data_IF_502713001689
#
_entry.id   IF_502713001689
#
_cell.length_a   1.000
_cell.length_b   1.000
_cell.length_c   1.000
_cell.angle_alpha   90.00
_cell.angle_beta   90.00
_cell.angle_gamma   90.00
#
_symmetry.space_group_name_H-M   'P 1'
#
loop_
_entity.id
_entity.type
_entity.pdbx_description
1 polymer ?
#
# COMPACT_ATOMS: atom_id res chain seq x y z
N UNK A 1 40.56 40.95 25.93
CA UNK A 1 40.05 40.39 27.10
C UNK A 1 38.47 40.15 27.10
N UNK A 2 38.36 38.92 26.62
CA UNK A 2 36.79 38.31 26.96
C UNK A 2 37.17 37.92 28.72
N UNK A 3 35.96 38.51 29.36
CA UNK A 3 35.83 37.97 30.50
C UNK A 3 35.34 36.71 30.64
N UNK A 4 36.14 36.03 31.25
CA UNK A 4 35.95 34.79 31.67
C UNK A 4 34.65 34.25 32.91
N UNK A 5 33.99 35.24 32.52
CA UNK A 5 32.18 34.86 32.89
C UNK A 5 31.33 34.95 32.29
N UNK A 6 31.59 35.09 31.24
CA UNK A 6 30.24 35.16 29.94
C UNK A 6 30.40 33.73 29.25
N UNK A 7 30.64 32.13 29.41
CA UNK A 7 30.69 31.48 28.25
C UNK A 7 29.23 31.00 28.16
N UNK A 8 28.59 30.82 27.39
CA UNK A 8 27.51 29.95 26.48
C UNK A 8 27.79 28.64 26.87
N UNK A 9 28.96 28.40 27.04
CA UNK A 9 29.60 26.41 27.30
C UNK A 9 29.10 26.12 28.34
N UNK A 10 29.04 24.75 28.78
CA UNK A 10 28.86 24.01 29.48
C UNK A 10 29.59 23.68 30.63
N UNK A 11 29.60 23.75 32.01
CA UNK A 11 30.84 23.86 32.60
C UNK A 11 31.48 22.19 32.92
N UNK A 12 32.12 21.80 32.38
CA UNK A 12 33.13 20.71 32.00
C UNK A 12 33.43 19.39 34.08
N UNK A 13 33.60 20.89 34.96
CA UNK A 13 33.69 20.08 35.96
C UNK A 13 32.49 20.67 36.43
N UNK A 14 31.47 20.58 36.26
CA UNK A 14 30.02 20.34 36.55
C UNK A 14 29.10 19.33 35.65
N UNK A 15 29.15 19.05 35.03
CA UNK A 15 28.53 17.89 33.95
C UNK A 15 29.24 16.98 33.54
N UNK A 16 31.23 16.69 33.48
CA UNK A 16 31.78 15.58 33.10
C UNK A 16 32.45 15.19 34.68
N UNK A 17 33.35 15.90 35.25
CA UNK A 17 34.07 15.37 36.64
C UNK A 17 33.18 15.55 38.35
N UNK A 18 32.50 15.94 37.97
CA UNK A 18 31.32 15.95 39.29
C UNK A 18 30.53 15.76 39.06
N UNK A 19 30.52 14.78 38.46
CA UNK A 19 28.69 14.16 38.25
C UNK A 19 28.60 13.59 39.34
N UNK A 20 27.83 13.89 40.55
CA UNK A 20 27.38 12.92 41.69
C UNK A 20 25.93 12.02 41.26
N UNK A 21 25.74 11.74 40.47
CA UNK A 21 24.32 11.22 40.18
C UNK A 21 23.70 11.43 38.65
N UNK A 22 23.47 10.01 37.87
CA UNK A 22 23.46 9.94 36.18
C UNK A 22 22.09 11.03 36.26
N UNK A 23 21.14 11.58 37.08
CA UNK A 23 19.71 12.14 37.20
C UNK A 23 19.81 13.65 37.26
N UNK A 24 19.59 14.25 36.08
CA UNK A 24 19.02 15.71 36.58
C UNK A 24 17.81 15.94 36.71
N UNK A 25 17.85 16.17 38.30
CA UNK A 25 16.15 15.85 38.80
C UNK A 25 15.47 17.78 38.67
N UNK A 26 16.49 18.92 38.68
CA UNK A 26 16.04 19.94 38.08
C UNK A 26 15.06 20.42 36.28
N UNK A 27 15.91 19.48 35.79
CA UNK A 27 15.34 18.91 34.40
C UNK A 27 14.50 17.82 34.11
N UNK A 28 14.07 16.90 34.94
CA UNK A 28 13.50 15.73 35.08
C UNK A 28 11.76 16.11 34.34
N UNK A 29 11.75 17.16 34.31
CA UNK A 29 10.33 17.34 33.99
C UNK A 29 10.19 18.53 32.44
N UNK A 30 11.38 18.83 32.16
CA UNK A 30 11.55 19.92 30.89
C UNK A 30 12.52 19.59 29.76
N UNK A 31 13.38 18.44 30.06
CA UNK A 31 13.94 17.54 29.40
C UNK A 31 14.49 16.42 29.16
N UNK A 32 14.13 16.06 27.88
CA UNK A 32 13.41 15.03 26.80
C UNK A 32 11.93 14.20 26.92
N UNK A 33 11.40 13.31 27.28
CA UNK A 33 10.21 12.95 27.33
C UNK A 33 9.29 12.77 28.49
N UNK A 34 9.73 13.58 29.17
CA UNK A 34 9.33 13.90 30.92
C UNK A 34 8.14 13.31 31.19
N UNK A 35 6.42 12.60 30.40
CA UNK A 35 5.09 12.42 30.62
C UNK A 35 5.21 10.54 30.11
N UNK A 36 6.66 10.52 29.57
CA UNK A 36 6.56 8.93 29.04
C UNK A 36 6.82 8.06 29.75
N UNK A 37 6.30 6.75 29.73
CA UNK A 37 6.32 5.73 30.61
C UNK A 37 7.60 5.37 30.06
N UNK A 38 8.74 5.25 30.98
CA UNK A 38 10.04 4.45 30.66
C UNK A 38 9.85 3.13 30.72
N UNK A 39 10.35 2.01 29.77
CA UNK A 39 10.45 0.70 30.42
C UNK A 39 12.06 0.36 30.91
N UNK A 40 12.09 0.01 31.76
CA UNK A 40 13.68 -0.59 32.24
C UNK A 40 13.84 -2.36 31.26
N UNK A 41 14.82 -2.26 30.69
CA UNK A 41 15.54 -3.04 29.96
C UNK A 41 16.75 -3.58 30.51
N UNK A 42 16.65 -4.61 31.70
CA UNK A 42 17.57 -5.44 32.28
C UNK A 42 18.63 -5.77 31.10
N UNK A 43 19.86 -5.27 31.10
CA UNK A 43 20.73 -6.17 29.96
C UNK A 43 21.08 -7.59 30.80
N UNK A 44 21.36 -7.17 32.14
CA UNK A 44 22.16 -8.62 33.04
C UNK A 44 21.30 -9.98 33.35
N UNK A 45 20.08 -9.95 32.87
CA UNK A 45 19.49 -10.83 33.09
C UNK A 45 18.75 -11.48 31.74
N UNK A 46 19.66 -11.06 30.65
CA UNK A 46 19.80 -12.08 29.27
C UNK A 46 18.64 -11.67 28.21
N UNK A 47 18.04 -10.35 28.26
CA UNK A 47 17.19 -10.08 27.66
C UNK A 47 17.11 -10.46 26.24
N UNK A 48 18.29 -10.32 25.68
CA UNK A 48 18.85 -11.34 24.08
C UNK A 48 18.51 -12.75 24.23
N UNK A 49 19.14 -13.39 25.24
CA UNK A 49 18.86 -14.77 24.96
C UNK A 49 17.56 -15.51 24.91
N UNK A 50 16.60 -14.44 25.88
CA UNK A 50 15.60 -14.94 26.15
C UNK A 50 14.43 -15.14 24.69
N UNK A 51 14.80 -13.75 23.97
CA UNK A 51 14.03 -13.52 22.16
C UNK A 51 14.63 -14.84 21.64
N UNK A 52 15.97 -15.19 21.09
CA UNK A 52 16.63 -16.07 20.58
C UNK A 52 15.98 -17.30 21.21
N UNK A 53 16.02 -17.94 22.53
CA UNK A 53 15.73 -18.77 22.70
C UNK A 53 14.32 -19.19 22.46
N UNK A 54 13.09 -17.98 22.73
CA UNK A 54 12.18 -18.23 22.12
C UNK A 54 11.57 -18.76 21.05
N UNK A 55 12.23 -18.27 20.23
CA UNK A 55 12.23 -18.53 18.38
C UNK A 55 12.70 -19.75 18.63
N UNK A 56 13.76 -19.96 18.85
CA UNK A 56 14.49 -21.95 18.91
C UNK A 56 13.98 -22.64 19.46
N UNK A 57 13.26 -22.36 20.45
CA UNK A 57 12.25 -23.20 21.25
C UNK A 57 10.57 -23.69 20.10
N UNK A 58 10.31 -22.50 19.63
CA UNK A 58 9.19 -22.13 18.88
C UNK A 58 9.48 -22.93 17.44
N UNK A 59 10.50 -22.23 16.57
CA UNK A 59 10.50 -22.87 15.36
C UNK A 59 11.95 -24.00 15.50
N UNK A 60 10.78 -25.04 14.57
CA UNK A 60 11.97 -26.16 14.16
C UNK A 60 12.65 -25.72 13.00
N UNK A 61 14.07 -25.69 13.63
CA UNK A 61 14.93 -25.16 13.18
C UNK A 61 14.97 -25.98 11.38
N UNK A 62 15.42 -24.51 10.76
CA UNK A 62 15.40 -25.40 8.95
C UNK A 62 15.86 -26.39 8.70
N UNK A 63 15.29 -26.97 8.19
CA UNK A 63 15.60 -28.31 7.54
C UNK A 63 17.05 -28.10 6.09
N UNK A 64 16.80 -27.15 5.37
CA UNK A 64 18.01 -26.65 4.64
C UNK A 64 18.63 -25.47 5.18
N UNK A 65 19.85 -25.47 4.83
CA UNK A 65 20.50 -23.95 5.10
C UNK A 65 20.12 -22.61 4.88
N UNK A 66 19.65 -23.21 3.45
CA UNK A 66 19.42 -21.56 2.76
C UNK A 66 18.10 -22.11 1.92
N UNK A 67 16.85 -20.96 1.69
CA UNK A 67 16.09 -21.26 0.55
C UNK A 67 16.25 -20.35 -0.91
N UNK A 68 15.82 -20.87 -1.43
CA UNK A 68 15.33 -19.90 -2.83
C UNK A 68 14.33 -19.34 -2.90
N UNK A 69 14.06 -18.24 -3.67
CA UNK A 69 12.65 -17.53 -4.20
C UNK A 69 13.06 -17.05 -5.24
N UNK A 70 12.29 -17.20 -6.62
CA UNK A 70 12.09 -16.31 -7.61
C UNK A 70 11.77 -14.98 -7.65
N UNK A 71 11.97 -13.86 -7.61
CA UNK A 71 11.84 -12.38 -8.13
C UNK A 71 11.83 -12.36 -9.77
N UNK A 72 10.94 -12.38 -10.17
CA UNK A 72 10.94 -11.70 -11.92
C UNK A 72 9.74 -11.63 -11.71
N UNK A 73 9.32 -10.83 -13.16
CA UNK A 73 7.86 -10.68 -13.60
C UNK A 73 7.00 -11.47 -13.32
N UNK A 74 7.81 -12.96 -13.73
CA UNK A 74 6.42 -14.12 -13.62
C UNK A 74 6.41 -14.56 -12.13
N UNK A 75 7.03 -14.07 -11.65
CA UNK A 75 6.45 -14.40 -10.52
C UNK A 75 5.93 -13.29 -9.73
N UNK A 76 4.89 -12.45 -10.41
CA UNK A 76 4.29 -11.85 -9.33
C UNK A 76 3.22 -12.22 -8.66
N UNK A 77 2.78 -11.62 -7.91
CA UNK A 77 2.09 -12.47 -6.88
C UNK A 77 2.31 -13.61 -5.73
N UNK A 78 3.36 -13.97 -6.60
CA UNK A 78 4.14 -15.70 -5.93
C UNK A 78 4.13 -15.11 -4.19
N UNK A 79 5.40 -13.86 -4.31
CA UNK A 79 5.16 -13.90 -2.70
C UNK A 79 4.47 -14.17 -1.90
N UNK A 80 2.96 -14.13 -2.39
CA UNK A 80 1.57 -13.74 -1.16
C UNK A 80 1.78 -15.31 -0.53
N UNK A 81 2.49 -16.08 -0.94
CA UNK A 81 2.69 -17.75 -0.86
C UNK A 81 4.45 -18.18 0.07
N UNK A 82 4.40 -17.22 1.31
CA UNK A 82 6.02 -17.31 1.84
C UNK A 82 5.98 -18.75 2.81
N UNK A 83 6.86 -18.75 3.46
CA UNK A 83 7.32 -19.70 4.59
C UNK A 83 6.86 -18.74 5.36
N UNK A 84 5.67 -18.71 6.71
CA UNK A 84 5.50 -18.24 7.93
C UNK A 84 6.21 -18.04 9.09
N UNK A 85 7.20 -19.83 9.03
CA UNK A 85 8.26 -19.84 10.06
C UNK A 85 9.69 -18.91 9.90
N UNK A 86 9.85 -18.81 8.23
CA UNK A 86 11.25 -17.71 7.70
C UNK A 86 10.40 -16.56 8.08
N UNK A 87 9.08 -16.25 7.76
CA UNK A 87 8.82 -14.84 8.39
C UNK A 87 8.71 -14.54 9.44
N UNK A 88 8.40 -14.93 10.47
CA UNK A 88 8.11 -14.86 12.04
C UNK A 88 9.18 -13.54 12.71
N UNK A 89 10.47 -14.15 12.37
CA UNK A 89 11.68 -13.63 12.98
C UNK A 89 12.19 -12.43 12.54
N UNK A 90 11.83 -11.91 11.42
CA UNK A 90 11.78 -10.96 11.11
C UNK A 90 10.25 -9.74 11.56
N UNK A 91 9.44 -10.25 11.40
CA UNK A 91 8.12 -9.53 12.00
C UNK A 91 8.48 -9.37 13.57
N UNK A 92 9.05 -10.38 14.14
CA UNK A 92 9.11 -9.56 15.65
C UNK A 92 10.49 -8.80 16.36
N UNK A 93 11.48 -8.71 15.44
CA UNK A 93 12.18 -7.67 15.09
C UNK A 93 11.79 -6.72 15.15
N UNK A 94 10.28 -6.35 14.79
CA UNK A 94 10.46 -5.12 14.93
C UNK A 94 9.12 -5.32 15.67
N UNK A 95 7.92 -5.98 16.68
CA UNK A 95 7.00 -5.66 17.64
C UNK A 95 8.14 -5.74 19.12
N UNK A 96 9.28 -6.54 18.81
CA UNK A 96 9.76 -6.54 20.13
C UNK A 96 10.44 -5.09 20.39
N UNK A 97 10.73 -4.31 20.45
CA UNK A 97 11.04 -2.81 20.34
C UNK A 97 9.49 -2.35 20.50
N UNK A 98 8.44 -2.23 20.59
CA UNK A 98 7.50 -1.75 21.41
C UNK A 98 7.36 -2.16 22.47
N UNK A 99 6.20 -1.40 23.56
CA UNK A 99 5.90 -1.40 24.66
C UNK A 99 5.15 -2.78 25.02
N UNK A 100 5.46 -3.48 25.97
CA UNK A 100 4.23 -4.89 26.37
C UNK A 100 3.06 -4.76 26.00
N UNK A 101 2.95 -3.44 26.38
CA UNK A 101 1.19 -3.15 26.05
C UNK A 101 0.39 -2.80 25.02
N UNK A 102 1.90 -2.40 23.99
CA UNK A 102 1.19 -2.18 22.63
C UNK A 102 -0.18 -3.08 21.85
N UNK A 103 -1.53 -2.54 21.78
CA UNK A 103 -2.12 -3.52 21.13
C UNK A 103 -2.08 -3.37 19.56
N UNK A 104 -1.74 -4.33 18.47
CA UNK A 104 -1.74 -5.23 17.47
C UNK A 104 -3.26 -5.41 17.10
N UNK A 105 -3.24 -4.72 15.18
CA UNK A 105 -4.27 -4.59 14.91
C UNK A 105 -3.60 -5.45 13.67
N UNK A 106 -4.68 -6.44 13.30
CA UNK A 106 -4.12 -7.57 12.14
C UNK A 106 -4.76 -7.85 11.14
N UNK A 107 -4.60 -7.63 10.12
CA UNK A 107 -5.39 -7.10 8.92
C UNK A 107 -4.81 -8.39 7.74
N UNK A 108 -5.16 -9.71 8.10
CA UNK A 108 -5.04 -10.63 7.00
C UNK A 108 -5.90 -12.14 7.11
N UNK A 109 -5.44 -13.15 6.69
CA UNK A 109 -5.79 -14.56 6.62
C UNK A 109 -5.26 -15.79 6.58
N UNK A 110 -3.68 -15.46 7.60
CA UNK A 110 -2.62 -16.55 8.03
C UNK A 110 -2.84 -16.44 9.24
N UNK A 111 -3.44 -17.65 9.69
CA UNK A 111 -3.62 -18.05 11.01
C UNK A 111 -2.59 -18.55 11.77
N UNK A 112 -1.61 -19.30 10.68
CA UNK A 112 -0.50 -20.02 11.21
C UNK A 112 0.32 -18.81 11.95
N UNK A 113 0.45 -17.40 10.95
CA UNK A 113 1.48 -16.50 11.02
C UNK A 113 0.97 -15.82 12.37
N UNK A 114 -0.19 -15.92 12.99
CA UNK A 114 -1.46 -15.31 13.54
C UNK A 114 -1.16 -16.42 15.36
N UNK A 115 -1.33 -17.35 14.95
CA UNK A 115 -0.94 -18.28 16.11
C UNK A 115 0.55 -18.26 16.99
N UNK A 116 1.67 -18.39 15.60
CA UNK A 116 2.83 -18.19 16.00
C UNK A 116 3.34 -17.04 16.63
N UNK A 117 2.98 -15.95 16.07
CA UNK A 117 2.94 -14.65 16.89
C UNK A 117 2.16 -14.38 18.04
N UNK A 118 0.92 -14.86 18.44
CA UNK A 118 0.52 -15.26 19.50
C UNK A 118 1.25 -15.73 20.56
N UNK A 119 1.70 -16.96 20.27
CA UNK A 119 2.40 -17.94 21.36
C UNK A 119 4.10 -16.77 21.81
N UNK A 120 4.79 -16.29 20.85
CA UNK A 120 6.02 -15.17 21.16
C UNK A 120 5.45 -14.37 21.65
N UNK A 121 4.78 -13.78 21.32
CA UNK A 121 4.33 -12.53 22.52
C UNK A 121 3.41 -12.99 23.96
N UNK A 122 3.31 -13.95 24.34
CA UNK A 122 2.81 -14.67 25.30
C UNK A 122 4.01 -14.59 25.91
N UNK A 123 4.96 -15.63 25.31
CA UNK A 123 6.23 -15.95 26.23
C UNK A 123 7.36 -14.61 26.56
N UNK A 124 6.99 -13.77 25.36
CA UNK A 124 7.93 -12.31 25.81
C UNK A 124 6.76 -11.50 26.53
N UNK A 125 5.82 -12.21 27.69
CA UNK A 125 4.87 -11.43 28.35
C UNK A 125 4.83 -9.91 28.13
N UNK A 126 4.47 -9.97 26.76
CA UNK A 126 3.77 -8.55 26.08
C UNK A 126 2.39 -8.74 26.30
N UNK A 127 1.34 -7.85 27.05
CA UNK A 127 0.56 -7.63 27.46
C UNK A 127 -0.77 -6.78 26.36
N UNK A 128 -0.49 -6.30 25.55
CA UNK A 128 -1.35 -5.59 24.15
C UNK A 128 -2.00 -6.56 24.03
N UNK A 129 -3.04 -6.22 23.55
CA UNK A 129 -3.96 -7.46 22.59
C UNK A 129 -4.02 -7.55 21.32
N UNK A 130 -4.30 -8.15 20.56
CA UNK A 130 -4.76 -8.75 19.27
C UNK A 130 -6.07 -8.22 18.69
N UNK A 131 -6.04 -7.27 17.83
CA UNK A 131 -7.50 -7.34 17.50
C UNK A 131 -6.79 -7.89 15.86
N UNK A 132 -8.28 -8.56 15.23
CA UNK A 132 -8.14 -9.63 14.33
C UNK A 132 -8.73 -8.87 13.43
N UNK A 133 -8.98 -7.82 11.77
CA UNK A 133 -10.31 -8.10 10.84
C UNK A 133 -10.95 -9.51 11.11
N UNK A 134 -12.23 -9.48 11.81
CA UNK A 134 -13.46 -10.39 11.16
C UNK A 134 -13.34 -10.78 9.74
N UNK A 135 -13.39 -9.51 9.05
CA UNK A 135 -14.10 -9.52 7.05
C UNK A 135 -12.63 -10.59 6.60
N UNK A 136 -11.30 -10.33 7.05
CA UNK A 136 -10.61 -11.19 6.38
C UNK A 136 -10.14 -12.35 7.09
N UNK A 137 -9.87 -12.67 8.25
CA UNK A 137 -9.81 -13.83 8.84
C UNK A 137 -11.00 -15.03 8.57
N UNK A 138 -12.38 -14.25 8.07
CA UNK A 138 -13.64 -15.38 8.55
C UNK A 138 -13.19 -16.31 6.85
N UNK A 139 -12.13 -15.68 6.15
CA UNK A 139 -12.59 -16.59 4.97
C UNK A 139 -11.46 -17.93 4.84
N UNK A 140 -10.93 -18.29 5.95
CA UNK A 140 -10.84 -19.27 7.13
C UNK A 140 -10.91 -19.61 8.22
N UNK A 141 -12.25 -19.35 8.64
CA UNK A 141 -12.62 -19.39 9.84
C UNK A 141 -12.93 -21.10 10.02
N UNK A 142 -13.17 -22.41 8.97
CA UNK A 142 -13.40 -23.76 9.69
C UNK A 142 -12.10 -24.11 10.06
N UNK A 143 -10.62 -23.62 9.85
CA UNK A 143 -9.27 -23.89 9.85
C UNK A 143 -8.95 -23.04 11.49
N UNK A 144 -9.43 -22.16 11.87
CA UNK A 144 -9.10 -22.29 13.21
C UNK A 144 -9.42 -22.66 14.30
N UNK A 145 -8.54 -22.62 14.76
CA UNK A 145 -8.14 -23.30 16.38
C UNK A 145 -8.90 -21.86 17.14
N UNK A 146 -9.39 -22.49 18.42
CA UNK A 146 -9.93 -21.34 19.91
C UNK A 146 -8.45 -20.48 19.57
N UNK A 147 -8.44 -19.17 19.47
CA UNK A 147 -7.16 -17.89 19.92
C UNK A 147 -7.37 -17.47 20.82
N UNK A 148 -5.79 -17.23 21.82
CA UNK A 148 -6.12 -17.11 23.56
C UNK A 148 -6.47 -15.71 23.85
N UNK A 149 -7.09 -15.82 25.14
CA UNK A 149 -7.77 -14.48 25.07
C UNK A 149 -7.61 -13.13 25.31
N UNK A 150 -6.57 -13.07 24.58
CA UNK A 150 -5.72 -11.34 24.00
C UNK A 150 -6.21 -11.21 22.72
N UNK A 151 -6.21 -12.34 21.82
CA UNK A 151 -6.67 -12.28 20.78
C UNK A 151 -8.66 -12.31 19.84
N UNK A 152 -9.07 -10.86 20.03
CA UNK A 152 -10.11 -10.35 19.38
C UNK A 152 -10.66 -10.61 17.97
N UNK A 153 -11.36 -11.12 17.57
CA UNK A 153 -12.19 -10.99 16.60
C UNK A 153 -12.99 -10.17 16.12
N UNK A 154 -13.11 -9.19 15.69
CA UNK A 154 -13.78 -7.47 15.45
C UNK A 154 -13.44 -7.22 14.38
N UNK A 155 -14.59 -6.31 13.99
CA UNK A 155 -14.57 -5.26 13.21
C UNK A 155 -13.63 -4.83 12.25
N UNK A 156 -13.24 -4.40 11.05
CA UNK A 156 -11.75 -3.56 10.71
C UNK A 156 -11.98 -2.06 11.37
N UNK A 157 -13.21 -1.65 11.66
CA UNK A 157 -13.52 -0.21 12.61
C UNK A 157 -13.05 -0.10 13.94
N UNK A 158 -12.80 -1.37 14.82
CA UNK A 158 -12.98 -1.55 15.83
C UNK A 158 -11.33 -2.08 16.23
N UNK A 159 -11.14 -2.83 14.86
CA UNK A 159 -9.04 -3.03 14.74
C UNK A 159 -8.96 -1.64 14.45
N UNK A 160 -9.19 -0.96 13.71
CA UNK A 160 -8.31 0.58 13.53
C UNK A 160 -8.50 1.59 14.58
N UNK A 161 -9.35 1.44 15.59
CA UNK A 161 -9.85 2.38 16.49
C UNK A 161 -9.03 2.09 17.48
N UNK A 162 -9.04 0.52 18.37
CA UNK A 162 -8.39 0.31 19.24
C UNK A 162 -6.08 -0.04 19.46
N UNK A 163 -5.78 0.04 17.58
CA UNK A 163 -4.47 -0.59 17.66
C UNK A 163 -3.52 0.43 17.92
N UNK A 164 -2.63 0.16 18.07
CA UNK A 164 -1.27 1.27 18.40
C UNK A 164 -0.79 0.82 16.99
N UNK A 165 -0.59 -0.52 16.80
CA UNK A 165 0.70 -1.04 15.44
C UNK A 165 -0.68 -1.47 14.74
N UNK A 166 -0.25 -1.56 13.12
CA UNK A 166 -1.23 -2.21 12.01
C UNK A 166 -0.49 -3.43 11.50
N UNK A 167 -0.77 -4.36 10.95
CA UNK A 167 -0.37 -5.21 10.36
C UNK A 167 -0.76 -5.85 9.02
N UNK A 168 -0.41 -5.42 8.05
CA UNK A 168 -1.58 -6.14 6.73
C UNK A 168 -0.78 -7.37 6.55
N UNK A 169 -1.37 -8.40 6.16
CA UNK A 169 -0.42 -9.69 5.44
C UNK A 169 -1.34 -9.84 4.31
N UNK A 170 -0.51 -10.16 3.11
CA UNK A 170 -0.98 -10.35 1.74
C UNK A 170 -1.04 -11.67 1.94
N UNK A 171 -0.75 -12.47 2.92
CA UNK A 171 -0.86 -14.05 2.44
C UNK A 171 -1.68 -14.65 1.63
N UNK A 172 -1.57 -15.40 0.66
CA UNK A 172 -3.06 -15.91 -0.03
C UNK A 172 -2.74 -17.55 0.42
N UNK A 173 -1.86 -18.05 1.14
CA UNK A 173 -1.04 -19.48 1.46
C UNK A 173 -2.12 -20.66 1.80
N UNK A 174 -3.58 -19.96 2.51
CA UNK A 174 -4.73 -20.47 3.07
C UNK A 174 -5.85 -20.31 1.56
N UNK A 175 -6.02 -20.00 0.69
CA UNK A 175 -6.99 -19.49 -0.47
C UNK A 175 -7.01 -20.64 -1.62
N UNK A 176 -7.40 -21.16 -2.22
CA UNK A 176 -6.86 -21.75 -3.25
C UNK A 176 -5.98 -21.38 -4.23
N UNK A 177 -5.12 -22.46 -4.65
CA UNK A 177 -3.99 -22.07 -5.15
C UNK A 177 -3.69 -22.78 -6.96
N UNK A 178 -2.92 -22.40 -7.30
CA UNK A 178 -2.69 -23.16 -8.71
C UNK A 178 -1.12 -23.34 -8.86
N UNK A 179 -0.77 -24.29 -9.14
CA UNK A 179 0.85 -24.88 -9.41
C UNK A 179 0.99 -24.12 -10.92
N UNK A 180 1.89 -23.55 -11.25
CA UNK A 180 2.63 -23.01 -12.29
C UNK A 180 3.57 -24.32 -13.29
N UNK A 181 4.16 -24.27 -14.02
CA UNK A 181 5.16 -25.01 -14.90
C UNK A 181 6.05 -25.04 -14.43
N UNK A 182 6.65 -24.89 -13.44
CA UNK A 182 7.70 -24.90 -12.76
C UNK A 182 7.73 -25.36 -11.38
N UNK A 183 6.12 -26.10 -11.11
CA UNK A 183 5.45 -26.33 -9.77
C UNK A 183 5.50 -25.28 -8.62
N UNK A 184 5.73 -24.08 -9.14
CA UNK A 184 5.93 -22.70 -8.03
C UNK A 184 4.09 -22.82 -7.64
N UNK A 185 3.56 -22.51 -6.31
CA UNK A 185 2.39 -21.65 -6.27
C UNK A 185 2.29 -20.75 -6.54
N UNK A 186 0.99 -19.86 -6.98
CA UNK A 186 0.50 -19.15 -7.29
C UNK A 186 -1.00 -19.42 -6.60
N UNK A 187 -1.58 -18.00 -5.62
CA UNK A 187 -3.06 -17.60 -5.55
C UNK A 187 -3.98 -18.32 -6.74
N UNK A 188 -4.72 -18.82 -6.67
CA UNK A 188 -5.60 -18.81 -7.70
C UNK A 188 -6.29 -17.76 -7.89
N UNK A 189 -6.71 -17.31 -9.54
CA UNK A 189 -7.86 -16.33 -9.58
C UNK A 189 -9.32 -16.68 -9.14
N UNK A 190 -9.41 -17.11 -7.85
CA UNK A 190 -10.60 -17.92 -7.57
C UNK A 190 -11.71 -16.34 -6.64
N UNK A 191 -13.17 -16.91 -6.54
CA UNK A 191 -13.77 -15.65 -5.55
C UNK A 191 -13.33 -15.02 -4.53
N UNK A 192 -12.93 -16.40 -3.65
CA UNK A 192 -12.54 -16.17 -2.19
C UNK A 192 -10.85 -15.08 -2.99
N UNK A 193 -10.29 -15.40 -3.59
CA UNK A 193 -9.12 -14.53 -3.89
C UNK A 193 -9.18 -12.93 -3.76
N UNK A 194 -10.22 -12.89 -4.69
CA UNK A 194 -10.72 -11.49 -5.43
C UNK A 194 -11.14 -10.70 -4.10
N UNK A 195 -12.25 -11.69 -3.30
CA UNK A 195 -12.75 -11.36 -2.16
C UNK A 195 -11.73 -10.76 -1.43
N UNK A 196 -10.92 -11.48 -0.80
CA UNK A 196 -10.02 -11.30 0.17
C UNK A 196 -9.14 -9.90 -0.43
N UNK A 197 -8.65 -9.78 -1.71
CA UNK A 197 -7.86 -8.37 -2.19
C UNK A 197 -8.25 -7.19 -1.96
N UNK A 198 -9.99 -7.21 -2.07
CA UNK A 198 -10.59 -6.22 -1.97
C UNK A 198 -11.04 -5.65 -0.92
N UNK A 199 -11.38 -6.81 -0.16
CA UNK A 199 -11.20 -6.53 1.15
C UNK A 199 -10.12 -5.72 2.06
N UNK A 200 -8.92 -6.55 1.93
CA UNK A 200 -7.66 -6.29 2.49
C UNK A 200 -7.29 -5.09 2.14
N UNK A 201 -7.39 -4.42 0.74
CA UNK A 201 -7.37 -2.72 -0.22
C UNK A 201 -8.57 -1.92 0.53
N UNK A 202 -9.29 -2.50 1.05
CA UNK A 202 -10.60 -1.40 1.71
C UNK A 202 -10.07 -1.15 2.83
N UNK A 203 -10.05 -2.00 3.93
CA UNK A 203 -9.22 -2.23 4.84
C UNK A 203 -8.47 -1.03 5.21
N UNK A 204 -7.08 -1.55 4.05
CA UNK A 204 -6.01 -0.58 4.29
C UNK A 204 -6.29 1.09 4.11
N UNK A 205 -6.96 0.98 2.77
CA UNK A 205 -7.86 2.57 2.68
C UNK A 205 -8.32 2.81 3.83
N UNK A 206 -9.45 2.66 4.38
CA UNK A 206 -9.73 3.07 5.37
C UNK A 206 -8.86 3.22 7.11
N UNK A 207 -7.81 2.53 6.96
CA UNK A 207 -6.98 2.53 8.03
C UNK A 207 -5.72 3.60 7.64
N UNK A 208 -5.87 4.18 6.72
CA UNK A 208 -5.00 4.84 6.15
C UNK A 208 -6.04 6.60 6.22
N UNK A 209 -6.83 6.66 5.93
CA UNK A 209 -8.18 7.85 6.13
C UNK A 209 -8.46 8.01 7.41
N UNK A 210 -8.17 7.13 8.32
CA UNK A 210 -8.64 7.31 9.70
C UNK A 210 -7.46 8.12 10.47
N UNK A 211 -5.97 7.42 9.87
CA UNK A 211 -4.82 8.00 10.45
C UNK A 211 -4.57 9.05 10.26
N UNK A 212 -4.60 9.59 8.97
CA UNK A 212 -4.75 10.82 8.60
C UNK A 212 -5.36 11.81 9.65
N UNK A 213 -6.71 11.43 9.73
CA UNK A 213 -8.10 12.05 10.08
C UNK A 213 -7.31 12.18 11.82
N UNK A 214 -6.91 11.02 12.24
CA UNK A 214 -6.56 11.29 13.81
C UNK A 214 -5.11 12.01 13.57
N UNK A 215 -4.09 12.26 12.99
CA UNK A 215 -3.34 12.95 13.03
C UNK A 215 -3.52 14.74 12.32
N UNK A 216 -4.30 14.97 11.85
CA UNK A 216 -4.59 16.27 11.98
C UNK A 216 -5.48 16.72 12.43
N UNK A 217 -6.64 15.95 13.48
CA UNK A 217 -7.33 16.32 15.16
C UNK A 217 -6.96 16.39 15.92
N UNK A 218 -5.70 15.37 16.64
CA UNK A 218 -5.20 15.56 17.73
C UNK A 218 -3.95 15.48 18.08
N UNK A 219 -3.28 15.74 16.70
CA UNK A 219 -2.10 16.16 17.05
C UNK A 219 -1.03 14.96 17.88
N UNK A 220 -1.38 13.63 17.63
CA UNK A 220 -0.98 12.15 17.53
C UNK A 220 0.14 11.92 17.07
N UNK A 221 1.39 11.54 17.65
CA UNK A 221 2.48 10.48 16.70
C UNK A 221 1.58 9.29 15.68
N UNK A 222 2.15 9.71 14.32
CA UNK A 222 2.02 8.55 13.61
C UNK A 222 2.00 7.01 13.72
N UNK A 223 0.78 5.94 13.90
CA UNK A 223 1.16 4.66 14.02
C UNK A 223 1.47 4.31 12.81
N UNK A 224 2.59 2.79 13.32
CA UNK A 224 3.67 2.13 12.18
C UNK A 224 2.60 1.03 11.64
N UNK A 225 2.62 1.40 10.32
CA UNK A 225 2.38 -0.31 9.04
C UNK A 225 3.67 -0.99 9.01
N UNK A 226 2.98 -2.39 9.23
CA UNK A 226 4.14 -3.46 9.28
C UNK A 226 2.78 -4.11 7.98
N UNK A 227 3.94 -4.59 6.87
CA UNK A 227 3.33 -4.81 5.37
C UNK A 227 4.19 -6.17 5.30
N UNK A 228 3.02 -7.26 5.55
CA UNK A 228 4.02 -8.58 5.21
C UNK A 228 3.74 -8.94 3.68
N UNK A 229 4.78 -9.72 2.82
CA UNK A 229 4.52 -10.11 1.58
C UNK A 229 4.18 -9.16 0.50
N UNK A 230 4.15 -7.78 0.47
CA UNK A 230 3.91 -7.29 -0.50
C UNK A 230 4.69 -6.98 -1.73
N UNK A 231 6.19 -7.54 -1.84
CA UNK A 231 7.02 -7.18 -2.60
C UNK A 231 6.77 -8.27 -3.58
N UNK A 232 6.85 -7.62 -5.01
CA UNK A 232 6.34 -7.92 -6.49
C UNK A 232 4.71 -9.01 -6.41
N UNK A 233 3.99 -7.49 -5.84
CA UNK A 233 2.53 -8.30 -5.54
C UNK A 233 1.56 -6.55 -5.85
N UNK A 234 0.72 -6.71 -6.11
CA UNK A 234 -0.82 -6.00 -6.40
C UNK A 234 -0.80 -5.34 -4.99
N UNK A 235 -0.45 -5.84 -4.08
CA UNK A 235 0.25 -4.79 -3.05
C UNK A 235 0.67 -3.40 -2.53
N UNK A 236 2.11 -3.68 -3.17
CA UNK A 236 3.23 -3.51 -3.34
C UNK A 236 2.66 -1.51 -3.94
N UNK A 237 2.24 -1.53 -4.91
CA UNK A 237 2.47 -0.02 -5.66
C UNK A 237 1.42 0.74 -4.75
N UNK A 238 0.21 -0.01 -3.91
CA UNK A 238 -0.70 0.92 -3.51
C UNK A 238 -0.05 1.10 -1.67
N UNK A 239 0.55 0.09 -0.97
CA UNK A 239 1.40 0.55 -0.28
C UNK A 239 2.60 1.64 -0.51
N UNK A 240 3.42 1.50 -1.17
CA UNK A 240 4.03 2.79 -1.94
C UNK A 240 4.16 3.86 -2.55
N UNK A 241 2.66 3.81 -2.87
CA UNK A 241 1.74 5.50 -3.14
C UNK A 241 1.65 5.86 -1.69
N UNK A 242 0.98 5.79 -0.37
CA UNK A 242 0.54 5.82 0.63
C UNK A 242 1.19 6.08 1.76
N UNK A 243 2.69 4.96 1.76
CA UNK A 243 3.67 4.82 3.02
C UNK A 243 4.75 5.25 2.95
N UNK A 244 5.50 6.01 3.83
CA UNK A 244 6.79 5.97 3.64
C UNK A 244 7.48 4.90 4.10
N UNK A 245 7.55 3.75 2.94
CA UNK A 245 8.44 2.72 4.16
C UNK A 245 9.93 2.76 3.60
N UNK A 246 10.38 1.71 4.86
CA UNK A 246 11.39 1.54 4.12
C UNK A 246 11.89 0.13 3.48
N UNK A 247 12.59 0.24 2.66
CA UNK A 247 12.80 -0.90 1.71
C UNK A 247 13.88 -2.10 2.29
N UNK A 248 13.38 -2.92 2.49
CA UNK A 248 13.78 -4.32 3.42
C UNK A 248 13.85 -5.13 1.89
N UNK A 249 15.49 -6.11 2.07
CA UNK A 249 15.48 -7.51 1.26
C UNK A 249 14.27 -8.15 0.88
N UNK A 250 13.81 -8.30 0.26
CA UNK A 250 12.81 -9.51 -0.65
C UNK A 250 12.42 -10.52 0.74
N UNK A 251 13.64 -11.38 1.27
CA UNK A 251 14.12 -12.65 2.02
C UNK A 251 13.48 -12.24 3.22
N UNK A 252 13.04 -10.89 3.61
CA UNK A 252 12.46 -10.66 4.96
C UNK A 252 10.50 -10.49 4.97
N UNK A 253 10.43 -10.81 3.87
CA UNK A 253 9.16 -10.28 3.39
C UNK A 253 8.24 -9.16 4.16
N UNK A 254 9.10 -8.60 4.84
CA UNK A 254 8.40 -7.37 5.88
C UNK A 254 8.85 -6.00 5.40
N UNK A 255 7.70 -5.09 4.86
CA UNK A 255 8.50 -3.42 4.91
C UNK A 255 7.17 -2.84 5.97
N UNK A 256 7.88 -1.80 6.34
CA UNK A 256 7.55 -0.87 7.53
C UNK A 256 7.89 0.62 7.00
N UNK A 257 6.73 1.27 7.70
CA UNK A 257 6.18 2.72 7.57
C UNK A 257 5.92 3.63 8.34
N UNK A 258 5.42 4.37 7.85
CA UNK A 258 4.46 5.52 8.53
C UNK A 258 3.29 6.07 7.08
N UNK A 259 2.30 6.77 7.37
CA UNK A 259 1.63 7.29 6.49
C UNK A 259 2.72 8.62 5.60
N UNK A 260 1.92 8.75 4.27
CA UNK A 260 2.72 10.20 3.74
C UNK A 260 1.20 11.20 4.29
N UNK A 261 1.63 12.18 5.11
CA UNK A 261 1.89 13.16 5.80
C UNK A 261 1.42 14.61 4.99
N UNK A 262 2.50 14.73 3.80
CA UNK A 262 2.43 15.69 2.63
C UNK A 262 1.36 15.18 1.41
N UNK A 263 0.74 13.84 1.59
CA UNK A 263 -0.09 13.74 0.53
C UNK A 263 -1.30 14.09 0.13
N UNK A 264 -1.93 15.71 1.11
CA UNK A 264 -2.80 16.52 0.24
C UNK A 264 -2.02 16.72 -1.34
N UNK A 265 -0.81 16.47 -1.33
CA UNK A 265 -0.45 16.50 -3.28
C UNK A 265 -1.28 15.66 -3.72
N UNK A 266 -2.28 14.70 -3.65
CA UNK A 266 -2.91 13.83 -4.12
C UNK A 266 -4.28 14.26 -4.30
N UNK A 267 -4.86 15.39 -3.44
CA UNK A 267 -6.10 15.73 -3.31
C UNK A 267 -5.57 17.76 -4.10
N UNK A 268 -4.32 17.96 -3.31
CA UNK A 268 -4.39 19.35 -3.70
C UNK A 268 -2.77 19.50 -4.90
N UNK A 269 -2.09 18.76 -5.43
CA UNK A 269 -1.69 19.22 -6.89
C UNK A 269 -2.52 19.66 -7.47
N UNK A 270 -3.17 21.00 -7.12
CA UNK A 270 -3.18 22.41 -8.42
C UNK A 270 -2.93 21.59 -9.23
N UNK A 271 -3.20 21.30 -10.62
CA UNK A 271 -3.47 21.32 -11.68
C UNK A 271 -2.79 22.31 -12.15
N UNK A 272 -1.49 22.12 -12.68
CA UNK A 272 -0.65 22.85 -13.52
C UNK A 272 -1.62 23.64 -14.46
N UNK A 273 -2.47 24.94 -13.90
CA UNK A 273 -3.48 25.33 -14.61
C UNK A 273 -2.16 26.33 -15.21
N UNK A 274 -1.70 26.01 -16.74
CA UNK A 274 -0.53 26.59 -17.25
C UNK A 274 -0.81 27.95 -16.96
N UNK A 275 0.40 28.77 -16.16
CA UNK A 275 0.19 30.37 -15.97
C UNK A 275 -0.48 30.65 -17.24
N UNK A 276 -0.99 31.19 -17.51
CA UNK A 276 -1.80 32.11 -18.72
C UNK A 276 -0.41 33.09 -19.17
N UNK A 277 1.18 32.84 -19.12
CA UNK A 277 1.71 33.37 -20.31
C UNK A 277 0.72 34.19 -20.96
N UNK A 278 0.98 35.16 -21.23
CA UNK A 278 0.50 36.18 -22.50
C UNK A 278 1.41 35.44 -24.00
N UNK A 279 1.08 34.38 -24.32
CA UNK A 279 1.43 33.95 -25.28
C UNK A 279 0.34 34.92 -25.97
N UNK A 280 0.84 35.91 -27.23
CA UNK A 280 0.09 36.02 -28.31
C UNK A 280 -0.24 35.56 -29.24
N UNK A 281 -1.12 35.59 -29.62
CA UNK A 281 -2.16 34.77 -30.68
C UNK A 281 -1.31 33.73 -31.80
N UNK A 282 -1.45 32.36 -31.33
CA UNK A 282 -0.58 31.81 -32.51
C UNK A 282 -1.85 31.12 -32.69
N UNK A 283 -1.75 31.15 -34.35
CA UNK A 283 -3.02 30.96 -35.28
C UNK A 283 -2.86 29.82 -35.76
N UNK A 284 -3.38 28.87 -35.64
CA UNK A 284 -3.40 27.14 -36.20
C UNK A 284 -2.18 26.50 -36.34
N UNK A 285 -1.93 25.63 -35.26
CA UNK A 285 -0.55 24.92 -34.42
C UNK A 285 -1.14 23.86 -35.21
N UNK A 286 -0.87 23.34 -36.02
CA UNK A 286 -1.09 21.74 -35.82
C UNK A 286 -0.30 20.98 -34.93
N UNK A 287 -1.17 20.20 -34.08
CA UNK A 287 -0.37 19.11 -33.02
C UNK A 287 0.27 17.99 -33.97
N UNK A 288 1.17 17.81 -33.79
CA UNK A 288 2.23 17.06 -34.27
C UNK A 288 1.85 15.81 -33.88
N UNK A 289 0.73 14.98 -34.05
CA UNK A 289 -0.01 13.62 -33.92
C UNK A 289 0.82 12.67 -34.76
N UNK A 290 1.87 11.20 -33.91
CA UNK A 290 2.34 10.52 -35.03
C UNK A 290 1.53 10.80 -36.07
N UNK A 291 0.23 9.84 -36.29
CA UNK A 291 -0.03 9.54 -37.11
C UNK A 291 -1.60 9.94 -37.67
N UNK A 292 -2.04 9.23 -38.62
CA UNK A 292 -3.89 9.16 -38.81
C UNK A 292 -4.60 8.93 -38.48
N UNK A 293 -4.86 7.82 -37.44
CA UNK A 293 -5.25 7.27 -36.35
C UNK A 293 -5.36 8.16 -35.10
N UNK A 294 -4.08 8.77 -34.50
CA UNK A 294 -4.38 9.46 -33.44
C UNK A 294 -4.56 10.44 -33.72
N UNK A 295 -4.45 11.07 -35.05
CA UNK A 295 -5.71 12.85 -35.48
C UNK A 295 -7.22 11.78 -35.70
N UNK A 296 -7.63 10.91 -36.27
CA UNK A 296 -9.19 10.90 -36.19
C UNK A 296 -9.69 10.72 -34.93
N UNK A 297 -9.03 9.85 -33.80
CA UNK A 297 -9.03 9.76 -31.94
C UNK A 297 -8.98 11.38 -31.66
N UNK A 298 -8.48 12.03 -31.57
CA UNK A 298 -8.53 13.52 -31.02
C UNK A 298 -9.30 14.40 -31.86
N UNK A 299 -9.69 14.19 -33.10
CA UNK A 299 -10.93 15.03 -33.97
C UNK A 299 -12.19 14.30 -33.40
N UNK A 300 -12.46 13.10 -33.02
CA UNK A 300 -13.76 12.40 -32.79
C UNK A 300 -14.08 12.99 -31.53
N UNK A 301 -13.26 12.97 -30.48
CA UNK A 301 -13.58 13.21 -29.30
C UNK A 301 -13.77 15.26 -28.88
N UNK A 302 -12.96 15.72 -29.70
CA UNK A 302 -13.48 17.23 -29.83
C UNK A 302 -13.95 18.04 -30.45
N UNK A 303 -15.09 16.93 -31.56
CA UNK A 303 -16.41 17.24 -31.64
C UNK A 303 -17.43 17.05 -30.46
N UNK A 304 -16.93 16.40 -29.65
CA UNK A 304 -18.65 16.00 -28.41
C UNK A 304 -17.84 16.52 -27.33
N UNK A 305 -16.82 16.99 -26.30
CA UNK A 305 -16.33 16.53 -25.24
C UNK A 305 -16.64 18.22 -24.67
N UNK A 306 -17.05 18.35 -23.77
CA UNK A 306 -17.61 19.34 -23.34
C UNK A 306 -16.23 19.91 -22.24
N UNK A 307 -16.02 21.00 -21.82
CA UNK A 307 -14.78 21.88 -21.22
C UNK A 307 -15.19 21.30 -19.27
N UNK A 308 -16.21 20.94 -18.83
CA UNK A 308 -15.92 20.40 -17.70
C UNK A 308 -16.43 19.04 -17.65
N UNK A 309 -15.94 18.23 -18.63
CA UNK A 309 -15.68 16.96 -18.50
C UNK A 309 -14.09 16.27 -18.59
N UNK A 310 -14.14 14.81 -17.99
CA UNK A 310 -13.09 14.53 -17.68
C UNK A 310 -12.41 13.43 -18.63
N UNK A 311 -11.89 13.41 -19.44
CA UNK A 311 -10.57 12.42 -20.16
C UNK A 311 -9.57 12.06 -19.68
N UNK A 312 -9.55 10.60 -19.47
CA UNK A 312 -8.29 10.09 -19.78
C UNK A 312 -7.77 8.77 -20.45
N UNK A 313 -6.30 9.21 -21.29
CA UNK A 313 -5.85 8.39 -22.13
C UNK A 313 -3.99 8.99 -22.41
N UNK A 314 -3.65 8.62 -23.50
CA UNK A 314 -1.70 8.49 -23.73
C UNK A 314 -1.99 10.02 -22.86
N UNK A 315 -0.35 10.49 -22.76
CA UNK A 315 -0.35 11.83 -22.13
C UNK A 315 0.17 12.48 -23.88
N UNK A 316 0.71 12.23 -24.84
CA UNK A 316 -0.14 12.84 -25.91
C UNK A 316 -0.96 13.46 -26.62
N UNK A 317 -2.19 12.34 -26.21
CA UNK A 317 -3.57 13.18 -26.37
C UNK A 317 -3.87 14.16 -25.22
N UNK A 318 -4.35 13.83 -24.26
CA UNK A 318 -4.39 14.67 -22.88
C UNK A 318 -4.30 16.06 -22.87
N UNK A 319 -3.00 15.76 -23.77
CA UNK A 319 -1.98 17.84 -23.83
C UNK A 319 -2.68 18.39 -24.53
N UNK A 320 -3.52 18.34 -25.20
CA UNK A 320 -4.23 18.53 -26.47
C UNK A 320 -5.68 19.31 -25.84
N UNK A 321 -6.47 18.72 -25.15
CA UNK A 321 -7.18 18.82 -24.44
C UNK A 321 -7.23 19.91 -23.23
N UNK A 322 -8.29 20.77 -23.11
CA UNK A 322 -8.42 21.82 -22.31
C UNK A 322 -9.43 21.27 -21.16
N UNK A 323 -9.94 20.79 -21.23
CA UNK A 323 -10.46 19.96 -20.45
C UNK A 323 -10.09 19.64 -19.31
N UNK A 324 -10.52 18.70 -18.13
CA UNK A 324 -9.71 17.95 -17.22
C UNK A 324 -8.96 16.89 -17.74
N UNK A 325 -8.11 16.70 -17.68
CA UNK A 325 -7.50 15.31 -18.60
C UNK A 325 -6.04 14.58 -17.54
N UNK A 326 -6.35 13.65 -17.72
CA UNK A 326 -5.06 12.55 -16.85
C UNK A 326 -4.72 11.26 -17.74
N UNK A 327 -3.64 11.19 -18.01
CA UNK A 327 -2.61 10.18 -17.98
C UNK A 327 -3.01 9.41 -17.92
N UNK A 328 -3.34 7.91 -18.43
CA UNK A 328 -3.37 6.59 -17.59
C UNK A 328 -2.24 6.75 -16.09
N UNK A 329 -2.95 6.42 -14.94
CA UNK A 329 -2.99 6.40 -13.56
C UNK A 329 -2.00 5.34 -13.32
N UNK A 330 -0.56 5.05 -12.81
CA UNK A 330 -0.44 4.06 -12.53
C UNK A 330 -0.97 3.58 -11.12
N UNK A 331 -2.04 4.09 -10.34
CA UNK A 331 -3.17 3.75 -9.31
C UNK A 331 -4.52 4.05 -9.68
N UNK A 332 -5.22 3.26 -9.32
CA UNK A 332 -6.37 3.74 -10.21
C UNK A 332 -7.40 3.87 -8.55
N UNK A 333 -7.93 5.13 -8.31
CA UNK A 333 -8.60 4.86 -7.28
C UNK A 333 -10.37 4.94 -7.85
N UNK A 334 -11.37 4.34 -6.77
CA UNK A 334 -12.65 4.29 -7.62
C UNK A 334 -13.13 5.56 -8.03
N UNK A 335 -12.95 6.34 -7.20
CA UNK A 335 -13.87 7.48 -7.03
C UNK A 335 -13.26 8.59 -7.89
N UNK A 336 -12.41 8.48 -9.16
CA UNK A 336 -11.93 8.95 -10.30
C UNK A 336 -13.41 8.78 -11.13
N UNK A 337 -14.45 10.04 -10.66
CA UNK A 337 -15.89 10.51 -11.95
C UNK A 337 -14.84 10.77 -13.70
N UNK A 338 -14.70 9.78 -14.23
CA UNK A 338 -14.39 9.79 -15.73
C UNK A 338 -15.52 9.89 -16.81
N UNK A 339 -15.71 11.00 -17.39
CA UNK A 339 -16.25 10.80 -18.66
C UNK A 339 -16.28 10.17 -20.28
N UNK A 340 -14.89 10.41 -20.41
CA UNK A 340 -13.61 10.07 -21.17
C UNK A 340 -12.89 9.44 -21.42
N UNK A 341 -12.49 7.63 -21.96
CA UNK A 341 -11.77 6.66 -21.78
C UNK A 341 -10.90 6.64 -23.01
N UNK A 342 -9.69 7.18 -23.52
CA UNK A 342 -9.10 6.98 -24.83
C UNK A 342 -7.95 6.09 -24.70
N UNK A 343 -8.07 5.17 -25.23
CA UNK A 343 -7.49 3.13 -25.26
C UNK A 343 -7.02 3.35 -26.10
N UNK A 344 -5.25 3.17 -26.05
CA UNK A 344 -4.46 3.06 -27.12
C UNK A 344 -3.81 1.14 -26.73
N UNK A 345 -4.58 0.85 -28.21
CA UNK A 345 -4.13 -1.01 -28.08
C UNK A 345 -2.93 -1.19 -27.68
N UNK A 346 -1.82 -0.34 -28.22
CA UNK A 346 -0.74 -0.93 -27.91
C UNK A 346 -0.17 -0.51 -26.73
N UNK A 347 -0.79 0.50 -25.68
CA UNK A 347 -0.56 0.58 -24.07
C UNK A 347 -1.34 -0.18 -23.02
N UNK A 348 -2.05 -1.10 -23.00
CA UNK A 348 -2.19 -2.02 -22.48
C UNK A 348 -1.74 -2.34 -21.28
N UNK A 349 -0.87 -2.78 -21.50
CA UNK A 349 -0.05 -2.37 -20.23
C UNK A 349 0.25 -1.88 -19.07
N UNK A 350 0.27 -0.26 -19.91
CA UNK A 350 0.51 0.79 -18.86
C UNK A 350 -0.93 1.33 -18.13
N UNK A 351 -2.00 0.52 -18.49
CA UNK A 351 -3.49 1.09 -18.38
C UNK A 351 -2.99 -0.02 -16.87
N UNK A 352 -3.86 0.57 -15.88
CA UNK A 352 -4.36 -0.38 -14.30
C UNK A 352 -5.24 -1.19 -14.59
N UNK A 353 -5.29 -2.52 -14.85
CA UNK A 353 -6.43 -3.47 -14.85
C UNK A 353 -7.77 -2.55 -14.21
N UNK A 354 -7.82 -2.19 -13.00
CA UNK A 354 -9.01 -1.79 -12.07
C UNK A 354 -9.98 -0.65 -13.38
N UNK A 355 -8.95 0.20 -13.13
CA UNK A 355 -9.51 1.48 -14.39
C UNK A 355 -9.59 0.43 -15.65
N UNK A 356 -9.07 -0.14 -16.66
CA UNK A 356 -9.58 -0.42 -17.64
C UNK A 356 -11.24 -1.83 -17.43
N UNK A 357 -11.16 -2.48 -16.61
CA UNK A 357 -12.49 -3.02 -15.87
C UNK A 357 -13.24 -2.25 -15.60
N UNK A 358 -12.56 -1.09 -14.50
CA UNK A 358 -14.13 -0.50 -14.57
C UNK A 358 -14.58 0.33 -16.00
N UNK A 359 -13.54 1.23 -16.66
CA UNK A 359 -14.23 1.34 -17.95
C UNK A 359 -14.91 0.70 -19.02
N UNK A 360 -14.82 -0.92 -19.07
CA UNK A 360 -15.46 -2.24 -19.85
C UNK A 360 -16.44 -1.83 -19.37
N UNK A 361 -17.21 -2.20 -17.64
CA UNK A 361 -18.19 -2.13 -17.05
C UNK A 361 -19.07 -1.09 -17.56
N UNK A 362 -18.97 0.45 -17.23
CA UNK A 362 -19.55 1.24 -16.63
C UNK A 362 -19.83 2.49 -18.12
N UNK A 363 -18.86 2.21 -19.22
CA UNK A 363 -18.68 3.02 -20.50
C UNK A 363 -18.84 2.42 -21.47
N UNK A 364 -19.44 3.25 -22.34
CA UNK A 364 -20.01 2.66 -23.80
C UNK A 364 -18.67 2.76 -24.81
N UNK A 365 -18.37 2.56 -25.90
CA UNK A 365 -17.48 2.47 -27.06
C UNK A 365 -18.25 2.99 -28.26
N UNK A 366 -17.60 4.56 -28.23
CA UNK A 366 -18.48 5.56 -29.54
C UNK A 366 -17.26 5.36 -30.76
N UNK A 367 -16.19 4.77 -30.24
CA UNK A 367 -15.23 5.16 -31.69
C UNK A 367 -14.42 4.24 -31.89
N UNK A 368 -13.46 3.70 -32.63
CA UNK A 368 -12.69 2.32 -32.45
C UNK A 368 -11.74 2.70 -34.06
N UNK A 369 -10.42 2.67 -34.21
CA UNK A 369 -9.38 2.14 -35.12
C UNK A 369 -8.27 1.62 -34.83
N UNK A 370 -7.50 1.87 -35.62
CA UNK A 370 -6.61 0.28 -35.82
C UNK A 370 -5.87 0.20 -33.95
N UNK A 371 -5.68 1.72 -33.71
CA UNK A 371 -4.75 2.59 -32.36
C UNK A 371 -5.76 2.20 -31.40
N UNK A 372 -7.02 3.38 -31.62
CA UNK A 372 -7.75 3.74 -30.69
C UNK A 372 -9.50 2.77 -30.46
N UNK A 373 -9.61 2.95 -29.08
CA UNK A 373 -10.56 2.90 -28.88
C UNK A 373 -10.98 4.34 -27.47
N UNK A 374 -12.77 4.54 -27.75
CA UNK A 374 -12.91 5.48 -27.15
C UNK A 374 -14.32 4.91 -26.55
N UNK A 375 -14.50 5.42 -25.03
CA UNK A 375 -15.19 5.00 -24.62
C UNK A 375 -15.69 6.41 -23.76
N UNK A 376 -17.56 6.25 -23.52
CA UNK A 376 -17.76 7.24 -22.56
C UNK A 376 -18.62 6.99 -21.60
N UNK A 377 -19.27 7.84 -21.15
CA UNK A 377 -20.71 7.22 -20.08
C UNK A 377 -21.72 7.81 -20.66
N UNK A 378 -21.25 9.32 -21.95
CA UNK A 378 -22.51 9.86 -22.62
C UNK A 378 -23.46 9.03 -23.13
N UNK A 379 -24.88 9.30 -23.04
CA UNK A 379 -25.54 8.47 -24.00
C UNK A 379 -26.48 9.17 -25.15
N UNK A 380 -25.88 10.22 -25.53
CA UNK A 380 -26.21 11.22 -26.88
C UNK A 380 -25.30 10.77 -27.71
N UNK A 381 -24.23 10.13 -28.05
CA UNK A 381 -23.34 9.88 -28.68
C UNK A 381 -23.39 8.35 -29.45
N UNK A 382 -23.63 7.71 -30.83
CA UNK A 382 -24.05 6.57 -30.82
C UNK A 382 -22.71 5.39 -30.37
N UNK A 383 -23.31 4.39 -30.29
CA UNK A 383 -21.99 3.53 -29.50
C UNK A 383 -21.82 2.86 -31.04
N UNK A 384 -20.71 2.15 -31.04
CA UNK A 384 -20.18 1.42 -32.21
C UNK A 384 -20.88 -0.18 -32.01
N UNK A 385 -20.95 -0.46 -32.76
CA UNK A 385 -21.64 -1.89 -33.04
C UNK A 385 -20.77 -2.59 -32.41
N UNK A 386 -20.82 -3.45 -31.35
CA UNK A 386 -20.06 -5.03 -30.64
C UNK A 386 -19.62 -5.48 -32.12
N UNK A 387 -19.89 -5.92 -32.90
CA UNK A 387 -19.72 -6.48 -34.17
C UNK A 387 -18.47 -5.78 -35.06
N UNK A 388 -18.12 -4.62 -34.41
CA UNK A 388 -16.79 -3.95 -35.33
C UNK A 388 -15.49 -4.63 -35.14
N UNK A 389 -14.98 -4.94 -35.70
CA UNK A 389 -13.77 -5.82 -36.57
C UNK A 389 -12.71 -5.17 -34.96
N UNK A 390 -12.94 -3.59 -35.14
CA UNK A 390 -12.10 -3.32 -34.24
C UNK A 390 -11.83 -3.47 -32.25
N UNK A 391 -13.37 -3.28 -32.39
CA UNK A 391 -13.36 -3.79 -30.85
C UNK A 391 -13.34 -4.99 -30.49
N UNK A 392 -14.02 -6.05 -31.13
CA UNK A 392 -13.54 -7.58 -31.55
C UNK A 392 -12.04 -7.74 -30.60
N UNK A 393 -11.07 -6.75 -32.19
CA UNK A 393 -9.81 -7.24 -31.56
C UNK A 393 -8.71 -6.51 -30.30
N UNK A 394 -9.59 -5.74 -30.23
CA UNK A 394 -9.33 -5.07 -28.51
C UNK A 394 -9.82 -6.21 -27.14
N UNK A 395 -10.53 -6.57 -27.14
CA UNK A 395 -11.32 -7.15 -26.23
C UNK A 395 -11.06 -8.42 -26.34
N UNK A 396 -9.58 -9.18 -27.41
CA UNK A 396 -9.30 -10.19 -27.67
C UNK A 396 -7.79 -10.00 -26.89
N UNK A 397 -7.04 -8.59 -27.56
CA UNK A 397 -5.59 -8.33 -26.55
C UNK A 397 -6.38 -8.12 -25.11
N UNK A 398 -7.22 -7.45 -24.41
CA UNK A 398 -7.55 -7.19 -23.39
C UNK A 398 -8.10 -8.68 -22.76
N UNK A 399 -8.28 -9.34 -23.36
CA UNK A 399 -7.96 -10.79 -22.87
C UNK A 399 -6.88 -11.67 -22.54
N UNK A 400 -5.79 -11.67 -23.76
CA UNK A 400 -4.39 -11.76 -23.67
C UNK A 400 -3.68 -11.48 -22.59
N UNK A 401 -3.97 -10.07 -22.44
CA UNK A 401 -2.79 -9.54 -21.45
C UNK A 401 -3.50 -9.56 -20.05
N UNK A 402 -4.49 -9.56 -19.81
CA UNK A 402 -5.38 -9.61 -18.08
C UNK A 402 -5.71 -10.74 -17.85
N UNK A 403 -5.87 -11.94 -18.71
CA UNK A 403 -6.60 -13.37 -18.49
C UNK A 403 -6.06 -14.52 -19.01
#
# INVERSE_FOLDING_TARGET
MHSLHKRTINDEERFVFNVTSPFLNNQAETWGIPNEVIEEIHIKDGFKSSFNSILEDLLPGMSEATSEDIFTSESYDHGQIYDTMHTIPFLMDHLFNFSKSTNLGYFGCNHELLYLMDAILQRLEHSGAIFVSHDLIKSVSSKLKPLSSRCFIVSSEEVISKSDIFIFDTSAMHLPQVLKFNGIPFPKNSFEYRDFKEKLRTSFLECIKAERQRYNTKQCFLRKFLIISSVNTWFEQLTSSLLDTTLTPYSSRIRHGYIHIDSDLFASRKVDTPELEKEKHIGSSTYNLPDKFWKEAVCFVKKFIMANERLIGPKEVTRIFKCISYSYPESFLEDIDINWALIHKGMLSQINFYLLNHILKTMRPVFANQVFIIFTIRTDIPDISRKSEHYKNFLERVYIEFY
#
